data_IF_224065545473
#
_entry.id   IF_224065545473
#
_cell.length_a   1.000
_cell.length_b   1.000
_cell.length_c   1.000
_cell.angle_alpha   90.00
_cell.angle_beta   90.00
_cell.angle_gamma   90.00
#
_symmetry.space_group_name_H-M   'P 1'
#
loop_
_entity.id
_entity.type
_entity.pdbx_description
1 polymer ?
#
# COMPACT_ATOMS: atom_id res chain seq x y z
N UNK A 1 4.14 -8.44 -13.91
CA UNK A 1 3.35 -8.92 -12.74
C UNK A 1 3.83 -10.89 -13.09
N UNK A 2 4.40 -11.42 -12.13
CA UNK A 2 5.04 -12.58 -12.01
C UNK A 2 3.58 -13.76 -11.51
N UNK A 3 3.83 -14.67 -11.38
CA UNK A 3 2.91 -15.88 -11.01
C UNK A 3 3.69 -15.89 -8.99
N UNK A 4 4.47 -15.79 -8.92
CA UNK A 4 5.12 -15.81 -7.42
C UNK A 4 4.54 -14.89 -6.56
N UNK A 5 4.35 -13.29 -7.08
CA UNK A 5 3.87 -12.11 -6.38
C UNK A 5 2.18 -12.25 -6.57
N UNK A 6 1.68 -12.86 -7.35
CA UNK A 6 0.16 -13.36 -6.78
C UNK A 6 -0.07 -14.55 -6.09
N UNK A 7 1.16 -15.58 -6.05
CA UNK A 7 0.63 -16.41 -4.98
C UNK A 7 1.26 -15.85 -3.89
N UNK A 8 2.24 -14.72 -3.48
CA UNK A 8 2.36 -13.91 -2.35
C UNK A 8 0.79 -13.09 -1.68
N UNK A 9 0.37 -12.40 -2.48
CA UNK A 9 -1.09 -11.50 -2.40
C UNK A 9 -2.29 -12.59 -1.66
N UNK A 10 -2.40 -14.21 -3.15
CA UNK A 10 -3.42 -14.99 -2.44
C UNK A 10 -3.49 -15.50 -1.20
N UNK A 11 -1.41 -15.33 -0.49
CA UNK A 11 -1.19 -15.81 0.48
C UNK A 11 -1.43 -15.40 1.84
N UNK A 12 -1.12 -13.55 1.41
CA UNK A 12 -1.69 -12.99 2.63
C UNK A 12 -3.15 -12.98 2.80
N UNK A 13 -4.40 -12.71 1.38
CA UNK A 13 -5.31 -13.08 1.49
C UNK A 13 -5.94 -13.72 2.60
N UNK A 14 -5.13 -15.51 1.97
CA UNK A 14 -6.10 -16.56 2.87
C UNK A 14 -5.58 -15.97 3.95
N UNK A 15 -4.50 -15.70 4.76
CA UNK A 15 -3.89 -15.73 5.78
C UNK A 15 -4.38 -14.69 7.29
N UNK A 16 -4.36 -13.62 6.40
CA UNK A 16 -5.03 -12.45 7.52
C UNK A 16 -6.53 -12.55 7.18
N UNK A 17 -7.45 -12.68 8.24
CA UNK A 17 -8.78 -13.00 8.24
C UNK A 17 -9.49 -12.13 9.39
N UNK A 18 -10.21 -11.37 9.12
CA UNK A 18 -11.25 -10.36 9.66
C UNK A 18 -12.20 -11.31 10.34
N UNK A 19 -12.32 -11.31 11.43
CA UNK A 19 -13.21 -11.46 12.08
C UNK A 19 -14.49 -10.87 12.26
N UNK A 20 -15.85 -10.95 11.87
CA UNK A 20 -16.48 -10.25 12.21
C UNK A 20 -17.12 -9.85 13.59
N UNK A 21 -17.48 -10.60 14.38
CA UNK A 21 -18.00 -10.97 15.12
C UNK A 21 -16.52 -10.04 16.58
N UNK A 22 -15.78 -10.47 16.60
CA UNK A 22 -15.24 -10.20 17.63
C UNK A 22 -14.07 -8.75 17.12
N UNK A 23 -14.31 -8.33 15.84
CA UNK A 23 -14.14 -7.29 14.74
C UNK A 23 -12.46 -6.69 15.06
N UNK A 24 -11.81 -8.33 14.75
CA UNK A 24 -10.58 -8.95 14.65
C UNK A 24 -9.69 -9.23 14.32
N UNK A 25 -8.18 -8.77 13.33
CA UNK A 25 -7.79 -9.86 12.61
C UNK A 25 -6.98 -11.01 13.14
N UNK A 26 -7.17 -11.88 12.60
CA UNK A 26 -6.17 -13.64 13.04
C UNK A 26 -5.59 -13.84 11.87
N UNK A 27 -4.67 -14.74 12.37
CA UNK A 27 -3.04 -15.22 11.42
C UNK A 27 -3.42 -16.37 11.35
N UNK A 28 -4.03 -17.34 9.99
CA UNK A 28 -3.75 -18.48 9.94
C UNK A 28 -2.58 -19.31 9.57
N UNK A 29 -1.47 -18.07 9.70
CA UNK A 29 -0.71 -18.37 9.40
C UNK A 29 0.48 -17.60 10.64
N UNK A 30 1.52 -17.79 11.17
CA UNK A 30 1.69 -17.46 12.06
C UNK A 30 3.47 -16.45 11.74
N UNK A 31 3.50 -17.07 10.33
CA UNK A 31 4.58 -16.17 9.94
C UNK A 31 4.78 -14.91 10.01
N UNK A 32 3.57 -14.11 9.92
CA UNK A 32 3.47 -12.87 9.78
C UNK A 32 3.35 -12.13 11.08
N UNK A 33 3.47 -12.82 12.44
CA UNK A 33 4.13 -12.33 13.74
C UNK A 33 5.35 -12.10 13.67
N UNK A 34 6.25 -12.48 13.54
CA UNK A 34 7.55 -12.55 12.80
C UNK A 34 8.25 -11.04 12.55
N UNK A 35 7.00 -10.15 11.97
CA UNK A 35 7.21 -8.97 11.71
C UNK A 35 6.75 -7.74 12.66
N UNK A 36 5.80 -8.46 13.57
CA UNK A 36 5.87 -7.45 14.92
C UNK A 36 6.77 -7.24 15.78
N UNK A 37 6.59 -6.08 16.13
CA UNK A 37 7.30 -5.43 17.46
C UNK A 37 7.11 -6.43 18.32
N UNK A 38 8.43 -7.24 19.15
CA UNK A 38 9.01 -7.85 20.15
C UNK A 38 8.37 -9.68 19.51
N UNK A 39 7.91 -9.92 18.56
CA UNK A 39 6.71 -10.96 17.84
C UNK A 39 5.67 -10.73 18.53
N UNK A 40 5.18 -9.84 18.57
CA UNK A 40 3.33 -9.45 19.45
C UNK A 40 3.11 -8.62 18.56
N UNK A 41 1.37 -8.79 18.05
CA UNK A 41 0.47 -7.91 17.44
C UNK A 41 -0.99 -7.80 18.07
N UNK A 42 -0.70 -7.34 19.33
CA UNK A 42 -2.14 -7.20 19.96
C UNK A 42 -3.11 -6.60 19.00
N UNK A 43 -3.12 -5.46 18.83
CA UNK A 43 -3.93 -4.36 17.60
C UNK A 43 -4.01 -4.84 16.39
N UNK A 44 -5.18 -4.49 15.63
CA UNK A 44 -5.69 -4.85 14.57
C UNK A 44 -4.29 -4.18 13.06
N UNK A 45 -3.93 -3.10 13.81
CA UNK A 45 -3.20 -2.26 13.17
C UNK A 45 -1.79 -2.83 13.39
N UNK A 46 -1.17 -3.42 14.08
CA UNK A 46 -0.08 -3.97 14.61
C UNK A 46 -0.42 -5.38 13.40
N UNK A 47 -1.31 -6.27 13.41
CA UNK A 47 -1.64 -7.68 12.39
C UNK A 47 -1.53 -7.05 11.51
N UNK A 48 -2.60 -6.19 10.71
CA UNK A 48 -1.91 -5.88 9.20
C UNK A 48 -1.06 -5.47 8.87
N UNK A 49 -0.79 -4.18 9.42
CA UNK A 49 1.15 -3.69 9.53
C UNK A 49 1.87 -4.71 9.37
N UNK A 50 1.86 -5.76 10.20
CA UNK A 50 3.03 -6.71 10.37
C UNK A 50 2.83 -7.52 9.22
N UNK A 51 1.81 -7.76 8.77
CA UNK A 51 1.63 -8.48 7.48
C UNK A 51 1.76 -8.17 6.13
N UNK A 52 1.39 -6.55 5.95
CA UNK A 52 2.21 -6.12 4.68
C UNK A 52 3.31 -5.61 4.88
N UNK A 53 4.28 -5.77 5.50
CA UNK A 53 6.05 -5.47 6.01
C UNK A 53 5.74 -7.08 5.74
N UNK A 54 5.61 -8.04 5.79
CA UNK A 54 5.86 -9.34 5.25
C UNK A 54 5.53 -9.76 4.05
N UNK A 55 4.26 -9.22 3.16
CA UNK A 55 4.38 -8.89 1.79
C UNK A 55 5.50 -8.42 1.09
N UNK A 56 5.56 -6.91 1.53
CA UNK A 56 6.81 -6.43 0.59
C UNK A 56 8.21 -7.20 0.80
N UNK A 57 8.73 -7.54 1.50
CA UNK A 57 10.13 -8.21 1.92
C UNK A 57 9.69 -9.61 1.02
N UNK A 58 8.22 -9.99 0.96
CA UNK A 58 7.96 -11.32 -0.50
C UNK A 58 8.32 -10.82 -1.58
N UNK A 59 7.77 -9.45 -1.92
CA UNK A 59 7.97 -9.07 -3.54
C UNK A 59 9.52 -8.88 -3.58
N UNK A 60 10.01 -8.09 -2.40
CA UNK A 60 11.60 -7.45 -2.64
C UNK A 60 12.94 -8.82 -2.60
N UNK A 61 11.96 -9.99 -2.39
CA UNK A 61 12.90 -10.97 -2.56
C UNK A 61 12.54 -11.73 -4.05
N UNK A 62 11.60 -11.89 -4.93
CA UNK A 62 11.26 -12.10 -6.15
C UNK A 62 12.07 -11.69 -6.87
N UNK A 63 11.86 -10.15 -6.91
CA UNK A 63 12.22 -9.06 -8.21
C UNK A 63 13.68 -8.73 -7.07
N UNK A 64 15.20 -9.38 -7.69
CA UNK A 64 16.05 -8.83 -7.26
C UNK A 64 16.72 -7.28 -8.01
N UNK A 65 16.08 -6.81 -8.75
CA UNK A 65 16.24 -5.52 -9.41
C UNK A 65 15.63 -4.09 -8.78
N UNK A 66 16.16 -3.60 -8.27
CA UNK A 66 15.55 -2.16 -7.09
C UNK A 66 14.26 -1.56 -8.55
N UNK A 67 14.15 -1.52 -9.60
CA UNK A 67 13.34 -1.10 -10.79
C UNK A 67 12.27 -0.90 -10.08
N UNK A 68 11.38 -2.08 -9.65
CA UNK A 68 10.30 -2.44 -9.34
C UNK A 68 9.43 -2.18 -8.02
N UNK A 69 10.81 -1.74 -7.29
CA UNK A 69 10.50 -1.29 -5.83
C UNK A 69 8.91 -0.52 -5.76
N UNK A 70 9.23 0.45 -6.63
CA UNK A 70 7.83 1.41 -6.22
C UNK A 70 6.67 0.72 -6.78
N UNK A 71 6.60 0.01 -7.60
CA UNK A 71 5.48 -0.71 -8.33
C UNK A 71 4.72 -1.39 -7.22
N UNK A 72 5.85 -2.62 -6.81
CA UNK A 72 5.53 -3.89 -5.79
C UNK A 72 4.86 -3.06 -4.46
N UNK A 73 5.51 -2.05 -4.21
CA UNK A 73 5.03 -1.18 -3.04
C UNK A 73 3.75 -1.00 -3.32
N UNK A 74 3.11 -0.52 -4.46
CA UNK A 74 1.74 -0.07 -4.44
C UNK A 74 0.55 -1.09 -4.80
N UNK A 75 0.82 -2.08 -5.03
CA UNK A 75 0.54 -3.56 -4.90
C UNK A 75 0.77 -4.09 -3.69
N UNK A 76 1.03 -4.07 -2.86
CA UNK A 76 0.98 -4.14 -0.79
C UNK A 76 0.25 -2.73 -0.70
N UNK A 77 -0.02 -2.01 -1.02
CA UNK A 77 -0.87 -0.66 -0.62
C UNK A 77 -2.35 -1.27 -0.73
N UNK A 78 -2.17 -1.62 -2.45
CA UNK A 78 -3.59 -2.09 -2.61
C UNK A 78 -4.39 -3.39 -1.66
N UNK A 79 -3.26 -3.87 -1.42
CA UNK A 79 -3.52 -5.22 -0.58
C UNK A 79 -3.91 -4.19 0.60
N UNK A 80 -3.26 -3.63 1.38
CA UNK A 80 -3.33 -3.20 2.31
C UNK A 80 -4.86 -2.59 2.92
N UNK A 81 -5.44 -1.75 1.95
CA UNK A 81 -6.24 -1.03 1.51
C UNK A 81 -7.72 -1.59 1.63
N UNK A 82 -7.58 -3.27 0.92
CA UNK A 82 -8.67 -3.99 0.69
C UNK A 82 -8.82 -4.87 2.08
N UNK A 83 -7.79 -4.98 3.02
CA UNK A 83 -8.00 -5.62 4.61
C UNK A 83 -8.82 -4.46 5.22
N UNK A 84 -8.59 -3.14 4.99
CA UNK A 84 -8.94 -1.73 6.31
C UNK A 84 -10.05 -1.74 5.95
N UNK A 85 -10.75 -2.13 4.25
CA UNK A 85 -12.20 -1.91 3.85
C UNK A 85 -12.97 -2.78 4.63
N UNK A 86 -12.56 -3.91 4.85
CA UNK A 86 -13.32 -4.43 5.63
C UNK A 86 -14.31 -4.40 6.76
N UNK A 87 -13.78 -3.64 7.57
CA UNK A 87 -14.21 -3.11 8.51
C UNK A 87 -15.56 -2.14 8.30
N UNK A 88 -16.60 -2.44 9.18
CA UNK A 88 -17.97 -2.13 8.51
C UNK A 88 -18.18 -0.57 8.49
N UNK A 89 -17.72 -0.26 9.90
CA UNK A 89 -17.71 1.17 10.95
C UNK A 89 -16.75 2.29 10.61
N UNK A 90 -15.46 2.11 9.52
CA UNK A 90 -14.18 3.14 9.59
C UNK A 90 -14.51 3.66 8.36
N UNK A 91 -15.11 4.95 8.67
CA UNK A 91 -14.70 6.17 7.84
C UNK A 91 -13.25 5.84 7.81
N UNK A 92 -12.52 4.98 6.64
CA UNK A 92 -11.25 5.36 6.62
C UNK A 92 -10.83 6.78 5.88
N UNK A 93 -10.10 7.15 7.40
CA UNK A 93 -9.65 8.60 7.72
C UNK A 93 -8.37 8.58 6.15
N UNK A 94 -8.06 9.71 5.39
CA UNK A 94 -7.23 9.92 4.83
C UNK A 94 -5.59 9.82 5.44
N UNK A 95 -4.94 8.87 4.98
CA UNK A 95 -3.41 8.23 5.92
C UNK A 95 -3.99 7.38 6.99
N UNK A 96 -5.11 6.66 7.14
CA UNK A 96 -5.02 5.92 8.02
C UNK A 96 -4.21 4.64 7.77
N UNK A 97 -3.54 4.31 6.38
CA UNK A 97 -2.28 3.26 6.20
C UNK A 97 -0.85 3.81 6.52
N UNK A 98 -0.84 4.99 6.16
CA UNK A 98 -0.09 5.69 6.41
C UNK A 98 0.74 5.83 8.13
N UNK A 99 -0.23 6.49 9.13
CA UNK A 99 -0.11 6.80 10.11
C UNK A 99 0.04 5.15 11.06
N UNK A 100 -0.34 4.22 10.55
CA UNK A 100 -0.36 2.78 11.03
C UNK A 100 1.08 2.40 11.17
N UNK A 101 1.95 2.37 9.71
CA UNK A 101 3.08 2.08 8.94
C UNK A 101 4.09 2.77 9.84
N UNK A 102 3.77 4.34 10.17
CA UNK A 102 4.29 5.41 10.75
C UNK A 102 4.63 5.08 12.27
N UNK A 103 3.64 4.93 13.03
CA UNK A 103 3.67 4.67 14.31
C UNK A 103 4.39 3.40 15.44
N UNK A 104 4.15 2.47 14.56
CA UNK A 104 5.11 0.91 14.65
C UNK A 104 6.50 1.13 13.70
N UNK A 105 6.89 2.27 13.23
CA UNK A 105 8.26 2.67 12.63
C UNK A 105 8.76 1.14 11.47
N UNK A 106 7.87 0.40 10.91
CA UNK A 106 7.81 -0.13 9.83
C UNK A 106 8.37 0.29 8.68
N UNK A 107 8.72 1.80 8.66
CA UNK A 107 9.55 2.40 7.59
C UNK A 107 11.17 2.22 7.55
N UNK A 108 11.67 1.52 8.86
CA UNK A 108 13.16 1.20 8.72
C UNK A 108 13.62 2.29 8.93
N UNK A 109 14.97 2.31 9.08
CA UNK A 109 16.08 3.90 8.91
C UNK A 109 15.90 4.90 7.78
N UNK A 110 15.49 3.93 6.63
CA UNK A 110 15.73 4.53 5.04
C UNK A 110 13.97 4.52 4.52
N UNK A 111 13.11 4.94 5.79
CA UNK A 111 11.61 5.41 5.58
C UNK A 111 11.27 5.80 4.21
N UNK A 112 12.29 6.66 2.91
CA UNK A 112 12.34 7.21 1.85
C UNK A 112 11.17 6.70 0.99
N UNK A 113 10.88 5.22 0.97
CA UNK A 113 10.72 4.60 -0.08
C UNK A 113 8.88 4.70 -0.02
N UNK A 114 8.50 4.46 1.91
CA UNK A 114 6.91 4.63 1.93
C UNK A 114 6.93 6.34 2.14
N UNK A 115 7.19 7.36 2.44
CA UNK A 115 6.98 8.54 2.20
C UNK A 115 6.51 9.08 0.81
N UNK A 116 7.07 8.59 -0.30
CA UNK A 116 7.09 8.87 -1.19
C UNK A 116 6.13 8.18 -2.00
N UNK A 117 4.99 7.35 -1.08
CA UNK A 117 3.81 6.70 -1.64
C UNK A 117 3.10 7.28 -0.71
N UNK A 118 2.96 7.95 0.16
CA UNK A 118 1.80 9.00 1.33
C UNK A 118 0.37 9.18 -0.06
N UNK A 119 1.06 9.63 -1.02
CA UNK A 119 -0.36 10.21 -1.92
C UNK A 119 -1.40 8.81 -2.71
N UNK A 120 -0.53 8.01 -2.42
CA UNK A 120 -1.36 6.74 -2.92
C UNK A 120 -2.26 5.73 -1.71
N UNK A 121 -1.49 6.11 -0.91
CA UNK A 121 -2.09 5.94 0.61
C UNK A 121 -3.18 6.32 1.24
N UNK A 122 -3.10 7.92 0.72
CA UNK A 122 -3.98 8.98 0.99
C UNK A 122 -5.52 9.14 0.37
N UNK A 123 -5.43 7.60 -1.03
CA UNK A 123 -6.21 7.97 -1.84
C UNK A 123 -7.73 7.05 -1.64
N UNK A 124 -9.07 8.06 -1.28
CA UNK A 124 -9.70 7.21 -0.87
C UNK A 124 -10.28 5.41 -1.41
N UNK A 125 -10.86 4.92 0.34
CA UNK A 125 -10.68 3.22 -0.22
C UNK A 125 -11.26 2.80 -1.52
N UNK A 126 -12.48 3.23 -1.88
CA UNK A 126 -13.32 3.42 -3.03
C UNK A 126 -12.35 2.76 -4.21
N UNK A 127 -11.66 4.09 -4.46
CA UNK A 127 -10.92 3.85 -5.88
C UNK A 127 -9.65 3.29 -5.86
N UNK A 128 -8.61 2.50 -4.56
CA UNK A 128 -7.87 2.05 -4.04
C UNK A 128 -8.32 0.47 -4.32
N UNK A 129 -9.93 0.19 -3.33
CA UNK A 129 -10.77 -1.18 -3.66
C UNK A 129 -10.82 -1.31 -5.43
N UNK A 130 -11.02 -0.72 -6.16
CA UNK A 130 -11.46 -0.71 -7.89
C UNK A 130 -9.61 -1.42 -8.50
N UNK A 131 -8.66 -0.66 -7.87
CA UNK A 131 -7.18 -0.89 -8.31
C UNK A 131 -7.20 -2.50 -8.22
N UNK A 132 -7.46 -2.73 -6.49
CA UNK A 132 -7.15 -4.58 -5.85
C UNK A 132 -8.00 -5.14 -6.66
N UNK A 133 -9.35 -5.10 -6.82
CA UNK A 133 -10.25 -5.79 -7.71
C UNK A 133 -9.48 -6.22 -9.34
N UNK A 134 -8.78 -5.38 -9.72
CA UNK A 134 -8.17 -4.99 -10.76
C UNK A 134 -6.52 -6.24 -10.99
N UNK A 135 -6.15 -5.76 -9.90
CA UNK A 135 -4.71 -6.29 -9.63
C UNK A 135 -5.51 -7.86 -9.25
N UNK A 136 -6.28 -8.36 -8.56
CA UNK A 136 -6.95 -9.94 -8.32
C UNK A 136 -7.23 -10.33 -9.87
N UNK A 137 -8.05 -9.73 -10.52
CA UNK A 137 -8.51 -10.14 -11.72
C UNK A 137 -7.07 -10.57 -12.55
N UNK A 138 -6.29 -9.55 -12.51
CA UNK A 138 -4.89 -9.77 -13.83
C UNK A 138 -4.10 -11.00 -12.54
N UNK A 139 -4.52 -11.71 -11.59
CA UNK A 139 -3.71 -12.69 -10.64
C UNK A 139 -4.49 -13.97 -10.78
N UNK A 140 -5.74 -13.65 -11.70
CA UNK A 140 -6.79 -15.23 -11.92
C UNK A 140 -6.11 -15.21 -13.21
N UNK A 141 -5.72 -14.03 -13.97
CA UNK A 141 -5.54 -14.24 -15.65
C UNK A 141 -4.27 -15.38 -15.34
N UNK A 142 -3.29 -14.82 -14.87
CA UNK A 142 -2.19 -15.09 -14.94
C UNK A 142 -2.22 -16.94 -14.34
N UNK A 143 -3.15 -16.95 -13.13
CA UNK A 143 -2.83 -18.30 -12.72
C UNK A 143 -3.51 -19.41 -13.70
N UNK A 144 -4.81 -19.12 -14.87
CA UNK A 144 -5.47 -19.68 -15.28
C UNK A 144 -5.24 -19.88 -16.50
N UNK A 145 -3.96 -19.06 -16.93
CA UNK A 145 -3.21 -19.19 -18.28
C UNK A 145 -1.53 -19.73 -18.18
N UNK A 146 -1.54 -20.19 -16.88
CA UNK A 146 -0.42 -21.39 -16.63
C UNK A 146 -0.97 -22.69 -17.42
N UNK A 147 -0.99 -22.89 -18.44
CA UNK A 147 -0.66 -24.34 -19.10
C UNK A 147 -1.47 -24.19 -20.12
N UNK A 148 -1.69 -24.97 -20.66
CA UNK A 148 -2.16 -25.19 -22.33
C UNK A 148 -4.08 -25.96 -22.13
N UNK A 149 -4.25 -26.67 -21.23
CA UNK A 149 -5.23 -26.93 -20.95
C UNK A 149 -6.31 -26.13 -20.72
N UNK A 150 -5.93 -25.27 -19.63
CA UNK A 150 -6.79 -23.58 -19.37
C UNK A 150 -7.10 -22.76 -20.64
N UNK A 151 -6.90 -22.94 -21.64
CA UNK A 151 -6.91 -21.91 -22.36
C UNK A 151 -8.25 -21.27 -22.54
N UNK A 152 -9.64 -21.91 -22.47
CA UNK A 152 -11.02 -21.12 -21.74
C UNK A 152 -11.12 -20.14 -20.52
N UNK A 153 -9.95 -20.86 -19.56
CA UNK A 153 -10.09 -20.17 -18.35
C UNK A 153 -9.44 -19.03 -18.10
N UNK A 154 -8.87 -19.04 -18.90
CA UNK A 154 -7.77 -17.84 -19.40
C UNK A 154 -7.87 -17.26 -20.33
N UNK A 155 -8.65 -17.14 -21.38
CA UNK A 155 -9.60 -16.21 -21.68
C UNK A 155 -10.92 -15.84 -21.45
N UNK A 156 -11.24 -16.23 -20.86
CA UNK A 156 -12.41 -15.88 -19.65
C UNK A 156 -12.40 -14.59 -18.74
N UNK A 157 -11.26 -15.09 -17.92
CA UNK A 157 -10.57 -14.32 -16.97
C UNK A 157 -9.82 -12.97 -17.32
N UNK A 158 -8.97 -13.31 -18.39
CA UNK A 158 -9.02 -12.07 -19.61
C UNK A 158 -9.69 -11.02 -19.56
N UNK A 159 -10.97 -11.59 -20.21
CA UNK A 159 -12.20 -10.74 -20.98
C UNK A 159 -12.53 -10.06 -19.34
N UNK A 160 -12.50 -10.67 -18.31
CA UNK A 160 -12.69 -10.20 -17.03
C UNK A 160 -12.68 -8.76 -16.55
N UNK A 161 -11.06 -9.16 -16.84
CA UNK A 161 -9.76 -7.85 -16.27
C UNK A 161 -10.22 -6.66 -17.84
N UNK A 162 -10.70 -6.69 -18.43
CA UNK A 162 -11.60 -6.12 -19.43
C UNK A 162 -12.70 -5.19 -18.69
N UNK A 163 -13.61 -5.72 -17.91
CA UNK A 163 -14.49 -5.05 -17.15
C UNK A 163 -14.07 -4.18 -15.45
N UNK A 164 -12.96 -5.04 -15.50
CA UNK A 164 -12.36 -4.52 -14.17
C UNK A 164 -11.64 -3.08 -14.56
N UNK A 165 -10.85 -3.14 -15.70
CA UNK A 165 -10.06 -2.03 -16.36
C UNK A 165 -10.90 -0.79 -16.23
N UNK A 166 -12.12 -0.86 -17.08
CA UNK A 166 -13.47 0.10 -16.97
C UNK A 166 -13.81 0.48 -15.95
N UNK A 167 -13.73 -0.13 -15.22
CA UNK A 167 -14.65 0.55 -13.40
C UNK A 167 -13.43 0.99 -12.89
N UNK A 168 -12.25 0.86 -13.19
CA UNK A 168 -11.24 1.90 -12.65
C UNK A 168 -11.25 2.89 -13.89
N UNK A 169 -11.39 3.40 -14.34
CA UNK A 169 -11.45 4.61 -15.40
C UNK A 169 -13.13 5.06 -15.36
N UNK A 170 -14.37 4.77 -15.44
CA UNK A 170 -15.21 5.28 -14.82
C UNK A 170 -15.51 6.04 -13.57
N UNK A 171 -14.29 5.37 -12.87
CA UNK A 171 -14.49 5.46 -11.57
C UNK A 171 -13.43 6.46 -10.53
N UNK A 172 -12.81 7.53 -11.59
CA UNK A 172 -11.68 8.20 -11.72
C UNK A 172 -11.71 8.92 -10.35
N UNK A 173 -10.62 9.03 -9.68
CA UNK A 173 -10.80 9.71 -7.87
C UNK A 173 -10.99 11.26 -8.71
N UNK A 174 -10.64 12.65 -7.71
CA UNK A 174 -11.01 13.72 -8.09
C UNK A 174 -9.34 14.08 -8.68
N UNK A 175 -8.97 15.16 -9.12
CA UNK A 175 -7.84 15.69 -9.84
C UNK A 175 -6.90 15.76 -9.04
N UNK A 176 -6.68 16.13 -7.73
CA UNK A 176 -5.87 16.32 -6.56
C UNK A 176 -5.01 14.97 -6.68
N UNK A 177 -5.63 14.06 -6.48
CA UNK A 177 -5.41 12.82 -6.20
C UNK A 177 -5.36 11.77 -7.77
N UNK A 178 -5.57 12.22 -9.14
CA UNK A 178 -5.78 11.16 -9.90
C UNK A 178 -4.52 11.23 -10.83
N UNK A 179 -3.21 11.43 -10.17
CA UNK A 179 -2.30 11.44 -11.13
C UNK A 179 -1.77 10.13 -10.48
N UNK A 180 -1.42 10.23 -9.07
CA UNK A 180 -1.03 8.93 -7.84
C UNK A 180 -1.91 7.75 -8.77
N UNK A 181 -3.43 7.85 -8.33
CA UNK A 181 -4.28 6.99 -9.48
C UNK A 181 -3.69 6.01 -10.06
N UNK A 182 -3.64 7.18 -11.29
CA UNK A 182 -3.26 6.34 -12.81
C UNK A 182 -1.87 6.11 -12.74
N UNK A 183 -1.17 6.68 -12.01
CA UNK A 183 0.32 5.69 -11.88
C UNK A 183 0.32 4.27 -11.89
N UNK A 184 -1.08 4.35 -10.46
CA UNK A 184 -0.92 2.56 -10.15
C UNK A 184 -1.42 1.71 -11.43
N UNK A 185 -2.87 2.40 -12.20
CA UNK A 185 -4.03 1.24 -13.09
C UNK A 185 -2.72 1.53 -14.67
N UNK A 186 -1.93 2.20 -14.52
CA UNK A 186 -0.67 2.27 -15.50
C UNK A 186 -0.05 1.33 -15.55
N UNK A 187 0.50 0.97 -14.32
CA UNK A 187 1.23 -0.33 -13.74
C UNK A 187 0.65 -1.59 -14.02
N UNK A 188 -0.54 -1.70 -13.47
CA UNK A 188 -1.56 -2.82 -13.53
C UNK A 188 -1.84 -3.10 -15.21
N UNK A 189 -2.08 -1.99 -15.92
CA UNK A 189 -2.33 -2.03 -17.40
C UNK A 189 -0.99 -3.02 -18.47
N UNK A 190 0.00 -2.51 -17.75
CA UNK A 190 1.37 -2.54 -18.72
C UNK A 190 1.18 -4.42 -17.62
N UNK A 191 1.26 -4.74 -16.83
CA UNK A 191 1.20 -5.96 -16.55
C UNK A 191 0.08 -7.11 -16.81
N UNK A 192 -0.75 -6.47 -17.32
CA UNK A 192 -2.03 -7.41 -18.51
C UNK A 192 -1.48 -7.42 -19.41
N UNK A 193 -1.00 -5.86 -20.22
CA UNK A 193 -0.49 -6.09 -21.71
C UNK A 193 0.95 -7.17 -21.37
N UNK A 194 1.48 -7.44 -20.46
CA UNK A 194 2.70 -8.41 -21.18
C UNK A 194 2.05 -9.67 -21.07
N UNK A 195 0.90 -9.60 -20.00
CA UNK A 195 0.73 -11.34 -19.80
C UNK A 195 -0.11 -11.72 -21.19
N UNK A 196 -0.82 -10.52 -22.15
CA UNK A 196 -1.28 -10.85 -23.65
C UNK A 196 0.17 -11.22 -24.24
N UNK A 197 1.17 -10.44 -24.47
CA UNK A 197 2.36 -10.18 -25.10
C UNK A 197 2.82 -12.13 -25.01
N UNK A 198 2.99 -12.60 -23.69
CA UNK A 198 3.74 -13.96 -23.17
C UNK A 198 2.51 -14.82 -23.46
N UNK A 199 1.16 -14.37 -24.37
CA UNK A 199 -0.08 -15.39 -24.47
C UNK A 199 -0.63 -15.07 -25.80
N UNK A 200 0.29 -14.78 -26.74
CA UNK A 200 -0.38 -14.39 -28.34
C UNK A 200 -0.99 -15.39 -28.85
N UNK A 201 -0.46 -16.88 -28.78
CA UNK A 201 -1.09 -18.14 -29.04
C UNK A 201 -2.61 -17.74 -28.84
N UNK A 202 -3.18 -17.69 -27.56
CA UNK A 202 -4.61 -17.66 -27.28
C UNK A 202 -5.71 -16.28 -27.13
N UNK A 203 -4.56 -15.73 -28.00
CA UNK A 203 -5.14 -14.35 -28.29
C UNK A 203 -6.40 -13.34 -27.31
N UNK A 204 -5.93 -13.20 -26.35
CA UNK A 204 -6.35 -12.61 -25.27
C UNK A 204 -6.92 -10.94 -25.50
N UNK A 205 -8.07 -10.47 -25.10
CA UNK A 205 -8.35 -9.47 -25.06
C UNK A 205 -7.82 -8.23 -24.86
N UNK A 206 -7.81 -7.03 -26.01
CA UNK A 206 -7.29 -5.67 -25.27
C UNK A 206 -7.97 -5.19 -24.23
N UNK A 207 -7.42 -4.41 -23.44
CA UNK A 207 -8.05 -3.54 -22.53
C UNK A 207 -9.03 -1.95 -23.35
N UNK A 208 -9.93 -2.24 -24.01
CA UNK A 208 -10.46 -1.60 -24.79
C UNK A 208 -11.55 -0.41 -23.99
N UNK A 209 -11.47 0.88 -24.12
CA UNK A 209 -12.44 1.51 -23.74
C UNK A 209 -13.42 1.73 -24.17
N UNK A 210 -14.80 2.04 -23.61
CA UNK A 210 -15.85 3.06 -24.61
C UNK A 210 -15.95 4.41 -25.58
N UNK A 211 -16.58 4.05 -26.60
CA UNK A 211 -16.26 5.17 -27.85
C UNK A 211 -16.15 6.78 -26.68
N UNK A 212 -15.41 7.71 -26.65
CA UNK A 212 -15.39 9.04 -25.71
C UNK A 212 -14.61 8.62 -24.66
N UNK A 213 -14.25 7.72 -23.71
CA UNK A 213 -13.79 7.89 -22.68
C UNK A 213 -12.47 7.47 -23.15
N UNK A 214 -11.14 7.75 -22.91
CA UNK A 214 -9.41 7.79 -22.70
C UNK A 214 -8.80 6.94 -21.59
N UNK A 215 -7.48 6.76 -22.14
CA UNK A 215 -6.68 6.11 -20.77
C UNK A 215 -7.15 7.70 -19.58
N UNK A 216 -6.20 6.48 -18.61
CA UNK A 216 -6.29 7.24 -16.98
C UNK A 216 -5.86 8.77 -16.98
N UNK A 217 -4.63 8.78 -17.82
CA UNK A 217 -3.47 10.27 -18.07
C UNK A 217 -4.60 11.32 -18.61
N UNK A 218 -5.08 10.99 -19.52
CA UNK A 218 -5.92 11.33 -20.75
C UNK A 218 -7.35 12.18 -19.72
N UNK A 219 -7.95 11.25 -18.74
CA UNK A 219 -8.89 11.73 -18.07
C UNK A 219 -9.03 12.38 -17.37
N UNK A 220 -7.47 12.27 -16.21
CA UNK A 220 -7.30 13.58 -15.42
C UNK A 220 -6.88 14.41 -16.00
N UNK A 221 -5.92 15.02 -17.45
CA UNK A 221 -5.98 16.02 -17.90
C UNK A 221 -7.18 17.06 -18.50
N UNK A 222 -8.11 16.04 -18.69
CA UNK A 222 -9.20 17.02 -18.96
C UNK A 222 -10.23 17.37 -17.69
N UNK A 223 -10.08 16.44 -17.05
CA UNK A 223 -10.38 17.01 -15.20
C UNK A 223 -9.85 18.36 -15.27
N UNK A 224 -8.72 18.27 -14.57
CA UNK A 224 -7.43 19.85 -14.45
C UNK A 224 -7.74 21.03 -15.42
N UNK A 225 -8.14 20.84 -16.77
CA UNK A 225 -8.06 21.60 -17.78
C UNK A 225 -9.60 22.22 -17.45
N UNK A 226 -10.97 21.27 -17.28
CA UNK A 226 -12.56 21.74 -17.07
C UNK A 226 -12.21 22.48 -15.61
N UNK A 227 -11.66 22.35 -14.56
CA UNK A 227 -11.67 22.89 -13.40
C UNK A 227 -11.03 24.11 -13.75
N UNK A 228 -9.62 24.57 -14.42
CA UNK A 228 -9.66 25.90 -14.65
C UNK A 228 -10.21 26.71 -15.33
N UNK A 229 -11.27 26.11 -16.34
CA UNK A 229 -12.22 27.01 -17.34
C UNK A 229 -13.04 27.33 -16.16
N UNK A 230 -13.16 26.48 -15.39
CA UNK A 230 -14.55 26.76 -14.19
C UNK A 230 -14.23 27.85 -13.63
N UNK A 231 -12.81 27.93 -12.76
CA UNK A 231 -12.21 28.85 -11.93
C UNK A 231 -12.17 30.02 -12.57
N UNK A 232 -11.46 30.35 -13.88
CA UNK A 232 -11.17 31.34 -14.77
C UNK A 232 -12.48 31.94 -15.02
N UNK A 233 -14.12 31.35 -15.27
CA UNK A 233 -15.24 31.71 -15.39
C UNK A 233 -15.59 32.44 -14.11
N UNK A 234 -15.66 31.81 -13.88
CA UNK A 234 -15.91 32.27 -12.02
C UNK A 234 -15.39 33.96 -12.12
N UNK A 235 -13.84 34.10 -11.79
CA UNK A 235 -13.61 35.08 -11.65
C UNK A 235 -13.70 36.14 -12.59
N UNK A 236 -13.76 35.92 -13.69
CA UNK A 236 -14.70 36.99 -14.48
C UNK A 236 -15.78 37.27 -14.27
N UNK A 237 -16.86 36.72 -13.80
CA UNK A 237 -17.86 36.94 -13.10
C UNK A 237 -17.57 37.91 -11.51
N UNK A 238 -16.70 37.54 -10.96
CA UNK A 238 -16.75 38.36 -9.70
C UNK A 238 -15.84 39.69 -9.55
N UNK A 239 -14.98 40.21 -10.94
CA UNK A 239 -14.99 41.69 -11.11
C UNK A 239 -16.21 42.37 -11.61
N UNK A 240 -17.36 41.93 -11.83
CA UNK A 240 -18.52 42.68 -11.71
C UNK A 240 -19.54 42.80 -10.52
N UNK A 241 -19.15 42.28 -9.72
CA UNK A 241 -20.39 42.65 -8.31
C UNK A 241 -19.57 43.51 -7.43
N UNK A 242 -19.48 44.54 -7.11
CA UNK A 242 -19.63 45.84 -6.20
C UNK A 242 -20.57 45.27 -4.95
N UNK A 243 -19.54 44.23 -4.28
CA UNK A 243 -21.21 44.11 -3.06
C UNK A 243 -19.95 44.28 -2.05
N UNK A 244 -20.47 45.47 -1.20
CA UNK A 244 -20.15 46.08 0.27
C UNK A 244 -19.08 44.76 1.36
N UNK A 245 -18.68 45.60 2.18
CA UNK A 245 -17.42 44.72 2.83
C UNK A 245 -18.34 44.63 4.09
N UNK A 246 -18.28 43.31 4.26
CA UNK A 246 -18.42 42.59 6.19
C UNK A 246 -17.40 41.97 6.56
N UNK A 247 -16.70 41.93 7.81
CA UNK A 247 -15.71 41.34 8.08
C UNK A 247 -15.13 40.66 9.41
N UNK A 248 -15.15 39.60 8.33
CA UNK A 248 -14.73 37.91 9.78
C UNK A 248 -14.59 36.57 9.44
N UNK A 249 -13.20 36.86 9.67
CA UNK A 249 -12.33 35.29 10.81
C UNK A 249 -11.14 35.59 10.04
N UNK A 250 -10.30 36.32 11.01
CA UNK A 250 -8.77 36.34 11.05
C UNK A 250 -8.48 34.95 12.13
N UNK A 251 -7.89 34.10 11.31
CA UNK A 251 -7.23 33.10 12.25
C UNK A 251 -6.51 33.06 13.40
N UNK A 252 -6.51 32.69 14.63
CA UNK A 252 -5.72 32.97 15.58
C UNK A 252 -4.45 32.19 15.88
N UNK A 253 -3.17 32.73 15.58
CA UNK A 253 -2.20 32.29 15.72
C UNK A 253 -1.84 32.15 17.02
N UNK A 254 -1.38 31.11 17.73
CA UNK A 254 -1.05 30.94 18.78
C UNK A 254 -0.10 30.13 18.88
N UNK A 255 1.15 31.19 19.42
CA UNK A 255 2.23 30.70 19.16
C UNK A 255 2.88 30.75 21.06
N UNK A 256 3.29 29.40 21.50
CA UNK A 256 3.76 29.37 22.95
C UNK A 256 5.36 29.35 23.28
N UNK A 257 5.96 30.08 23.68
CA UNK A 257 7.68 29.85 23.61
C UNK A 257 7.54 29.18 24.85
N UNK A 258 8.55 28.17 25.07
CA UNK A 258 9.28 27.33 25.99
C UNK A 258 10.20 27.65 26.92
N UNK A 259 9.76 27.93 28.66
CA UNK A 259 10.70 27.43 29.18
C UNK A 259 11.59 27.17 29.72
N UNK A 260 12.82 27.08 29.27
CA UNK A 260 14.07 26.64 29.74
C UNK A 260 13.77 26.43 31.35
N UNK A 261 14.40 25.43 32.00
CA UNK A 261 14.90 25.22 33.46
C UNK A 261 16.18 24.48 33.68
N UNK A 262 17.11 25.60 34.18
CA UNK A 262 18.14 24.61 34.55
C UNK A 262 18.79 23.67 35.70
N UNK A 263 19.63 22.76 35.49
CA UNK A 263 20.41 22.92 36.31
C UNK A 263 21.20 21.62 36.42
N UNK A 264 22.61 21.22 36.42
CA UNK A 264 23.36 20.26 36.82
C UNK A 264 23.75 19.70 38.33
N UNK A 265 23.71 18.01 38.16
CA UNK A 265 23.71 17.54 39.44
C UNK A 265 25.34 16.98 39.10
N UNK A 266 26.34 16.90 40.01
CA UNK A 266 27.50 15.95 40.19
C UNK A 266 27.14 14.91 40.98
N UNK A 267 27.24 13.64 40.64
CA UNK A 267 26.70 12.43 41.06
C UNK A 267 28.45 11.99 41.62
N UNK A 268 28.12 11.16 43.18
CA UNK A 268 29.32 10.65 43.40
C UNK A 268 30.14 9.24 43.17
N UNK A 269 31.10 8.87 42.47
CA UNK A 269 32.27 8.25 41.54
C UNK A 269 32.14 6.66 42.30
N UNK A 270 30.77 5.88 42.67
CA UNK A 270 30.77 4.79 43.85
C UNK A 270 30.21 4.01 43.17
N UNK A 271 28.64 4.62 41.96
CA UNK A 271 28.25 3.60 41.03
C UNK A 271 28.65 2.70 39.43
N UNK A 272 29.84 3.36 39.35
CA UNK A 272 30.24 2.94 37.91
C UNK A 272 30.52 1.50 37.90
N UNK A 273 30.91 0.37 38.38
CA UNK A 273 30.59 -0.94 38.26
C UNK A 273 29.16 -1.63 37.65
N UNK A 274 28.58 -1.03 38.44
CA UNK A 274 26.93 -1.59 38.51
C UNK A 274 25.95 -1.39 37.77
N UNK A 275 26.66 -0.05 36.90
CA UNK A 275 25.87 0.49 35.89
C UNK A 275 26.41 -0.16 34.88
N UNK A 276 27.52 -0.07 34.62
CA UNK A 276 27.97 -0.30 33.35
C UNK A 276 27.41 -2.07 32.85
N UNK A 277 27.66 -2.89 33.79
CA UNK A 277 26.84 -4.18 33.49
C UNK A 277 25.75 -4.58 32.49
N UNK A 278 24.61 -3.51 33.01
CA UNK A 278 23.15 -3.14 32.37
C UNK A 278 23.32 -2.51 31.08
N UNK A 279 24.25 -1.87 31.50
CA UNK A 279 24.64 -0.95 30.14
C UNK A 279 24.98 -1.58 28.83
N UNK A 280 26.57 -2.48 29.30
CA UNK A 280 27.04 -3.65 28.16
C UNK A 280 25.99 -4.72 27.67
N UNK A 281 25.10 -5.13 28.80
CA UNK A 281 23.76 -6.17 28.71
C UNK A 281 22.35 -5.25 27.39
N UNK A 282 22.57 -4.34 27.26
CA UNK A 282 21.68 -3.72 27.27
C UNK A 282 22.07 -3.03 25.69
N UNK A 283 23.24 -2.94 25.67
CA UNK A 283 23.97 -2.24 24.30
C UNK A 283 24.43 -3.72 23.26
N UNK A 284 24.65 -4.75 24.36
CA UNK A 284 24.76 -6.08 23.64
C UNK A 284 23.46 -6.78 23.44
N UNK A 285 22.36 -6.58 24.16
CA UNK A 285 21.25 -7.00 23.71
C UNK A 285 20.58 -5.69 22.59
N UNK A 286 21.20 -4.88 22.38
CA UNK A 286 20.43 -3.97 21.06
C UNK A 286 21.62 -4.20 19.96
N UNK A 287 22.38 -4.99 20.31
CA UNK A 287 23.13 -5.29 19.15
C UNK A 287 22.82 -7.27 18.48
N UNK A 288 22.30 -7.74 19.34
CA UNK A 288 22.45 -9.31 19.57
C UNK A 288 20.19 -9.24 18.96
N UNK A 289 19.56 -8.50 19.49
CA UNK A 289 18.01 -8.61 18.81
C UNK A 289 17.93 -8.52 17.41
N UNK A 290 18.69 -7.63 16.27
CA UNK A 290 18.61 -7.05 14.75
C UNK A 290 19.24 -8.55 14.37
N UNK A 291 19.99 -8.87 15.01
CA UNK A 291 20.44 -10.62 14.47
C UNK A 291 19.58 -11.63 14.51
N UNK A 292 18.87 -12.00 15.14
CA UNK A 292 18.18 -12.69 15.65
C UNK A 292 16.79 -12.46 14.54
N UNK A 293 16.77 -11.13 14.86
CA UNK A 293 15.59 -10.40 14.14
C UNK A 293 15.75 -10.82 12.30
N UNK A 294 16.77 -10.41 12.07
CA UNK A 294 16.91 -10.96 10.82
C UNK A 294 17.07 -12.70 10.36
N UNK A 295 17.70 -12.98 10.84
CA UNK A 295 17.48 -15.03 11.11
C UNK A 295 16.06 -15.30 10.91
N UNK A 296 15.27 -14.76 11.64
CA UNK A 296 14.08 -14.80 11.73
C UNK A 296 13.27 -14.48 10.55
N UNK A 297 13.13 -12.96 10.08
CA UNK A 297 12.61 -12.94 8.76
C UNK A 297 13.31 -13.83 7.67
N UNK A 298 14.28 -13.81 7.54
CA UNK A 298 15.34 -14.72 6.82
C UNK A 298 14.50 -16.36 6.11
N UNK A 299 13.80 -16.74 7.66
CA UNK A 299 13.56 -18.29 7.75
C UNK A 299 11.94 -18.33 7.36
N UNK A 300 10.94 -17.03 7.74
CA UNK A 300 9.99 -16.61 7.70
C UNK A 300 9.80 -16.61 5.61
N UNK A 301 10.88 -15.84 5.27
CA UNK A 301 10.51 -15.56 4.22
C UNK A 301 10.74 -17.10 3.46
N UNK A 302 11.84 -17.56 3.51
CA UNK A 302 11.79 -18.82 2.47
C UNK A 302 10.82 -19.67 2.59
N UNK A 303 10.19 -19.85 3.79
CA UNK A 303 8.77 -20.51 4.04
C UNK A 303 7.63 -19.58 2.92
N UNK A 304 8.19 -18.70 2.66
CA UNK A 304 6.80 -18.22 1.97
C UNK A 304 7.27 -18.43 0.28
N UNK A 305 8.11 -18.45 -0.05
CA UNK A 305 9.29 -19.06 -1.36
C UNK A 305 8.71 -20.49 -1.57
N UNK A 306 8.74 -21.28 -0.34
CA UNK A 306 9.08 -22.60 -0.64
C UNK A 306 7.00 -23.02 -1.00
N UNK A 307 6.29 -21.92 -0.04
CA UNK A 307 5.12 -22.15 -0.28
C UNK A 307 4.74 -22.11 -1.71
N UNK A 308 4.96 -21.05 -2.30
CA UNK A 308 4.97 -20.89 -3.65
C UNK A 308 5.40 -22.19 -4.58
N UNK A 309 7.03 -22.41 -4.36
CA UNK A 309 7.07 -23.72 -5.86
C UNK A 309 6.62 -24.83 -5.09
N UNK A 310 5.71 -25.09 -4.02
CA UNK A 310 5.34 -26.36 -4.01
C UNK A 310 3.85 -26.62 -4.58
N UNK A 311 3.56 -26.03 -5.54
CA UNK A 311 2.45 -25.64 -6.25
C UNK A 311 2.76 -25.85 -7.46
N UNK A 312 4.11 -25.65 -7.92
CA UNK A 312 4.72 -26.00 -9.29
C UNK A 312 4.73 -27.64 -9.43
N UNK A 313 4.79 -28.87 -8.81
CA UNK A 313 4.47 -30.10 -8.49
C UNK A 313 3.47 -30.69 -9.07
#
# INVERSE_FOLDING_TARGET
MSKELCQGINFADKNVVFDQKSESYKFNDDIFKVYCPNNNCDSNGLKIGSAFTALLEYFKNIDNENSEDDKLTQYAILWFNSKLSQKPDIEIERYTMYNILKQYNWFGEDGKSIEKKKDIMGIHYLYLKNLYDFLKGICETITNCNGHSKTSECIESAKKCSGLYRACILHLPWREICNPYCNVLTNLKNDYDKIRENNRDKKLPELTLPEGLYDCKTECYKQEEGHKARVAALNRSSDGSEIDTTPGISLLDLSVPPTSINNGNKLPYIAVPLILIPIILGISYKYLTPVWRKKTKRKAMKKIINLSDQKKA
#
